data_IF_837957310821
#
_entry.id   IF_837957310821
#
_cell.length_a   1.000
_cell.length_b   1.000
_cell.length_c   1.000
_cell.angle_alpha   90.00
_cell.angle_beta   90.00
_cell.angle_gamma   90.00
#
_symmetry.space_group_name_H-M   'P 1'
#
loop_
_entity.id
_entity.type
_entity.pdbx_description
1 polymer ?
#
# COMPACT_ATOMS: atom_id res chain seq x y z
N UNK A 1 -3.96 5.83 20.03
CA UNK A 1 -3.91 4.93 19.55
C UNK A 1 -5.25 4.53 19.50
N UNK A 2 -6.01 3.34 18.42
CA UNK A 2 -7.17 2.86 18.68
C UNK A 2 -7.05 1.67 19.08
N UNK A 3 -6.94 0.56 20.00
CA UNK A 3 -7.14 -0.26 20.88
C UNK A 3 -8.39 -1.65 20.64
N UNK A 4 -8.23 -2.52 20.74
CA UNK A 4 -9.66 -3.65 20.72
C UNK A 4 -8.73 -4.30 20.95
N UNK A 5 -9.46 -5.46 22.11
CA UNK A 5 -9.00 -7.20 21.93
C UNK A 5 -9.48 -8.42 21.77
N UNK A 6 -10.12 -7.88 20.69
CA UNK A 6 -11.06 -9.04 20.14
C UNK A 6 -11.37 -8.19 18.85
N UNK A 7 -10.88 -7.80 17.66
CA UNK A 7 -10.98 -7.20 16.26
C UNK A 7 -11.03 -8.49 15.74
N UNK A 8 -12.16 -8.55 14.20
CA UNK A 8 -11.98 -9.64 13.12
C UNK A 8 -10.78 -8.57 12.38
N UNK A 9 -9.46 -9.71 12.27
CA UNK A 9 -8.23 -9.26 11.48
C UNK A 9 -7.84 -10.18 10.20
N UNK A 10 -7.85 -9.81 9.29
CA UNK A 10 -6.73 -10.92 8.39
C UNK A 10 -5.28 -10.36 8.46
N UNK A 11 -4.34 -11.38 9.42
CA UNK A 11 -2.97 -11.12 8.97
C UNK A 11 -2.03 -12.05 9.15
N UNK A 12 -1.26 -11.63 8.22
CA UNK A 12 -0.12 -12.52 7.14
C UNK A 12 1.20 -12.35 7.14
N UNK A 13 2.14 -13.68 7.75
CA UNK A 13 3.83 -12.93 7.97
C UNK A 13 4.36 -13.30 6.58
N UNK A 14 4.84 -12.56 5.44
CA UNK A 14 5.30 -12.73 4.22
C UNK A 14 6.66 -12.55 4.39
N UNK A 15 7.10 -13.95 4.22
CA UNK A 15 8.95 -13.88 4.07
C UNK A 15 9.11 -13.54 2.64
N UNK A 16 8.74 -14.00 1.98
CA UNK A 16 8.97 -13.18 0.33
C UNK A 16 9.36 -11.58 0.58
N UNK A 17 8.07 -10.85 0.59
CA UNK A 17 8.28 -9.84 0.84
C UNK A 17 9.33 -8.82 2.07
N UNK A 18 9.39 -10.14 3.10
CA UNK A 18 9.72 -9.57 4.35
C UNK A 18 9.53 -8.68 5.20
N UNK A 19 7.36 -8.88 5.40
CA UNK A 19 6.53 -7.63 5.88
C UNK A 19 5.60 -8.79 6.82
N UNK A 20 5.33 -7.91 7.60
CA UNK A 20 3.69 -8.34 8.04
C UNK A 20 2.52 -7.65 7.33
N UNK A 21 1.49 -8.51 7.07
CA UNK A 21 0.75 -7.40 5.76
C UNK A 21 -0.65 -7.93 6.60
N UNK A 22 -1.58 -6.95 7.15
CA UNK A 22 -2.75 -7.28 7.56
C UNK A 22 -3.87 -6.44 6.77
N UNK A 23 -4.87 -6.78 6.99
CA UNK A 23 -6.18 -6.42 6.17
C UNK A 23 -7.05 -5.68 7.31
N UNK A 24 -7.60 -4.34 7.24
CA UNK A 24 -8.74 -4.21 8.17
C UNK A 24 -10.23 -3.98 7.32
N UNK A 25 -11.09 -4.85 7.42
CA UNK A 25 -12.36 -4.47 6.36
C UNK A 25 -13.14 -3.40 7.27
N UNK A 26 -13.27 -2.79 6.24
CA UNK A 26 -14.38 -1.23 6.07
C UNK A 26 -15.38 -1.98 5.70
N UNK A 27 -16.98 -1.45 5.78
CA UNK A 27 -17.64 -0.92 4.70
C UNK A 27 -18.12 -0.64 3.27
N UNK A 28 -18.69 -1.54 2.60
CA UNK A 28 -19.09 -1.59 0.87
C UNK A 28 -17.54 -2.00 0.16
N UNK A 29 -16.87 -2.76 1.14
CA UNK A 29 -15.78 -3.98 -0.25
C UNK A 29 -14.54 -3.24 -0.43
N UNK A 30 -14.08 -2.46 0.80
CA UNK A 30 -13.24 -1.66 0.75
C UNK A 30 -12.43 -2.28 2.35
N UNK A 31 -10.96 -2.66 2.13
CA UNK A 31 -10.35 -2.43 2.88
C UNK A 31 -9.13 -2.00 3.22
N UNK A 32 -8.34 -1.45 4.51
CA UNK A 32 -7.21 -0.91 4.71
C UNK A 32 -6.14 -2.01 4.93
N UNK A 33 -5.35 -1.92 4.02
CA UNK A 33 -4.35 -2.68 4.03
C UNK A 33 -2.64 -2.33 4.48
N UNK A 34 -2.60 -2.70 5.95
CA UNK A 34 -1.49 -2.16 5.87
C UNK A 34 0.30 -3.05 5.91
N UNK A 35 0.76 -2.53 5.79
CA UNK A 35 2.29 -3.95 5.21
C UNK A 35 3.19 -2.75 5.95
N UNK A 36 3.62 -3.71 6.73
CA UNK A 36 4.91 -3.34 7.85
C UNK A 36 6.34 -4.05 7.52
N UNK A 37 6.99 -3.33 6.78
CA UNK A 37 8.23 -3.53 6.50
C UNK A 37 8.60 -4.23 7.63
N UNK A 38 10.00 -5.54 7.72
CA UNK A 38 10.65 -5.75 8.77
C UNK A 38 11.94 -5.04 8.12
N UNK A 39 12.44 -4.59 7.58
CA UNK A 39 13.53 -3.42 6.98
C UNK A 39 12.58 -2.09 6.40
N UNK A 40 13.44 -1.68 5.73
CA UNK A 40 13.13 -0.44 4.93
C UNK A 40 12.20 -0.01 4.11
N UNK A 41 11.03 0.53 4.06
CA UNK A 41 10.66 0.32 2.56
C UNK A 41 10.55 -0.04 1.97
N UNK A 42 11.75 1.01 0.69
CA UNK A 42 12.95 0.88 -0.42
C UNK A 42 12.83 -0.49 -1.10
N UNK A 43 13.18 -1.39 0.38
CA UNK A 43 12.82 -2.93 -0.28
C UNK A 43 12.17 -3.70 -0.35
N UNK A 44 10.79 -3.21 -0.39
CA UNK A 44 9.74 -3.77 -0.04
C UNK A 44 8.64 -3.17 -1.51
N UNK A 45 8.82 -1.97 -1.69
CA UNK A 45 7.82 -1.54 -2.59
C UNK A 45 8.11 -1.70 -4.00
N UNK A 46 9.12 -2.63 -4.84
CA UNK A 46 9.40 -2.82 -5.57
C UNK A 46 9.28 -4.39 -6.14
N UNK A 47 8.59 -4.93 -5.37
CA UNK A 47 8.12 -6.37 -4.71
C UNK A 47 6.38 -6.45 -4.36
N UNK A 48 6.06 -5.91 -4.32
CA UNK A 48 4.42 -5.30 -4.17
C UNK A 48 3.91 -5.63 -5.13
N UNK A 49 2.82 -6.61 -4.95
CA UNK A 49 1.38 -7.15 -5.95
C UNK A 49 0.65 -6.72 -4.83
N UNK A 50 -0.53 -6.15 -5.05
CA UNK A 50 -1.64 -5.65 -4.41
C UNK A 50 -2.61 -6.73 -4.40
N UNK A 51 -2.31 -7.32 -5.41
CA UNK A 51 -3.28 -8.88 -5.73
C UNK A 51 -3.37 -9.62 -5.11
N UNK A 52 -2.06 -10.31 -5.75
CA UNK A 52 -1.62 -11.56 -4.81
C UNK A 52 -1.55 -11.02 -3.37
N UNK A 53 -1.15 -10.42 -2.52
CA UNK A 53 -1.05 -10.24 -1.07
C UNK A 53 -2.70 -10.27 -0.81
N UNK A 54 -3.92 -9.78 -1.78
CA UNK A 54 -4.77 -10.49 -1.11
C UNK A 54 -5.78 -11.35 -1.57
N UNK A 55 -4.99 -12.19 -2.46
CA UNK A 55 -5.24 -13.66 -2.38
C UNK A 55 -4.69 -14.70 -1.39
N UNK A 56 -3.74 -14.27 -0.89
CA UNK A 56 -2.93 -15.17 -0.20
C UNK A 56 -3.20 -15.19 1.81
N UNK A 57 -3.88 -13.73 1.56
CA UNK A 57 -4.59 -13.46 3.21
C UNK A 57 -5.68 -14.62 3.96
N UNK A 58 -5.03 -15.01 4.90
CA UNK A 58 -6.12 -15.85 5.57
C UNK A 58 -7.47 -15.28 5.55
N UNK A 59 -8.45 -16.29 6.00
CA UNK A 59 -9.30 -15.85 7.02
C UNK A 59 -9.66 -14.74 7.78
N UNK A 60 -10.36 -14.11 8.65
CA UNK A 60 -10.03 -13.56 9.45
C UNK A 60 -10.55 -14.09 10.94
N UNK A 61 -9.35 -13.62 11.74
CA UNK A 61 -9.14 -13.99 13.19
C UNK A 61 -9.40 -13.23 14.16
N UNK A 62 -10.19 -13.43 14.80
CA UNK A 62 -10.20 -12.38 16.74
C UNK A 62 -8.86 -12.41 17.37
N UNK A 63 -7.86 -11.32 17.10
CA UNK A 63 -7.15 -10.57 18.02
C UNK A 63 -6.85 -8.80 18.66
N UNK A 64 -6.14 -9.10 19.83
CA UNK A 64 -5.40 -7.72 20.14
C UNK A 64 -4.60 -6.88 18.63
N UNK A 65 -5.24 -5.54 18.77
CA UNK A 65 -5.00 -4.94 17.77
C UNK A 65 -4.72 -2.96 18.63
N UNK A 66 -3.35 -2.67 17.97
CA UNK A 66 -3.38 -1.11 18.52
C UNK A 66 -2.89 -0.63 17.38
N UNK A 67 -3.44 0.04 17.02
CA UNK A 67 -3.52 0.81 15.47
C UNK A 67 -3.25 2.15 15.96
N UNK A 68 -2.31 3.23 15.36
CA UNK A 68 -2.21 4.24 15.30
C UNK A 68 -3.38 5.41 14.80
N UNK A 69 -4.15 6.07 15.70
CA UNK A 69 -4.73 7.56 14.72
C UNK A 69 -4.40 8.19 13.86
N UNK A 70 -4.10 7.76 12.91
CA UNK A 70 -3.42 8.92 11.51
C UNK A 70 -4.13 9.38 10.88
N UNK A 71 -4.06 10.80 11.18
CA UNK A 71 -4.27 12.21 10.22
C UNK A 71 -2.82 12.47 9.39
N UNK A 72 -2.99 12.18 8.00
CA UNK A 72 -1.96 12.53 7.04
C UNK A 72 -2.37 13.64 6.20
N UNK A 73 -1.46 14.71 5.90
CA UNK A 73 -1.83 15.54 4.96
C UNK A 73 -0.29 15.57 4.40
N UNK A 74 -0.30 15.65 2.98
CA UNK A 74 0.96 15.93 2.13
C UNK A 74 0.22 16.16 0.95
N UNK A 75 1.37 17.29 0.90
CA UNK A 75 1.48 18.07 -0.95
C UNK A 75 2.26 17.95 -1.92
N UNK A 76 2.54 17.63 -3.02
CA UNK A 76 3.77 17.75 -3.68
C UNK A 76 3.07 18.16 -5.02
N UNK A 77 4.11 18.57 -5.78
CA UNK A 77 4.09 19.72 -7.34
C UNK A 77 4.04 18.48 -8.17
N UNK A 78 3.15 17.60 -8.91
CA UNK A 78 3.29 16.20 -9.54
C UNK A 78 4.08 16.77 -10.78
N UNK A 79 4.47 18.01 -11.45
CA UNK A 79 4.90 17.94 -12.22
C UNK A 79 6.14 17.69 -12.88
N UNK A 80 7.50 17.39 -12.31
CA UNK A 80 8.17 16.44 -12.49
C UNK A 80 7.99 14.83 -12.28
N UNK A 81 7.24 14.16 -11.80
CA UNK A 81 6.74 13.09 -11.54
C UNK A 81 6.02 12.86 -12.58
N UNK A 82 5.05 13.64 -13.27
CA UNK A 82 4.60 13.24 -14.37
C UNK A 82 5.56 13.20 -15.57
N UNK A 83 6.51 14.50 -15.76
CA UNK A 83 7.36 14.06 -16.73
C UNK A 83 8.00 13.10 -17.14
N UNK A 84 8.39 12.10 -15.99
CA UNK A 84 9.35 11.43 -15.60
C UNK A 84 8.65 10.18 -15.95
N UNK A 85 7.22 10.11 -16.06
CA UNK A 85 6.47 9.04 -16.51
C UNK A 85 6.50 8.54 -17.69
N UNK A 86 6.61 9.84 -18.59
CA UNK A 86 6.60 10.48 -20.12
C UNK A 86 5.67 10.98 -20.13
N UNK A 87 4.69 11.58 -19.74
CA UNK A 87 3.68 12.71 -20.27
C UNK A 87 3.94 13.57 -21.11
N UNK A 88 5.18 14.29 -20.57
CA UNK A 88 5.72 15.60 -21.73
C UNK A 88 6.42 14.91 -22.47
N UNK A 89 5.76 14.29 -23.64
CA UNK A 89 6.13 14.25 -24.95
C UNK A 89 6.11 15.80 -26.02
N UNK A 90 6.75 16.43 -25.72
CA UNK A 90 7.41 17.63 -26.73
C UNK A 90 6.54 16.80 -28.31
N UNK A 91 5.31 17.56 -28.63
CA UNK A 91 5.64 17.07 -30.02
C UNK A 91 6.67 16.96 -31.14
N UNK A 92 7.07 16.36 -31.72
CA UNK A 92 7.94 16.06 -32.32
C UNK A 92 7.39 16.77 -33.25
N UNK A 93 8.52 17.84 -33.65
CA UNK A 93 8.57 19.16 -34.74
C UNK A 93 8.41 18.44 -36.04
N UNK A 94 7.40 18.67 -37.14
CA UNK A 94 6.98 18.50 -38.16
C UNK A 94 8.22 18.86 -39.35
N UNK A 95 9.01 17.97 -39.41
CA UNK A 95 10.05 17.99 -40.81
C UNK A 95 9.46 18.93 -42.09
N UNK A 96 9.26 20.19 -42.15
CA UNK A 96 8.71 20.69 -42.92
C UNK A 96 10.18 20.51 -44.67
N UNK A 97 9.85 19.47 -45.19
CA UNK A 97 11.05 19.51 -46.21
C UNK A 97 10.60 20.49 -46.76
#
# INVERSE_FOLDING_TARGET
>A
MMKSVQYPLRLMDDPQLQAQVASFPFKGNTSFLVVLPRGNVSSVLPKLNISDLFSRLPQEKSMLVNLPKVKLQYRQELKEALTSMGEDRKPHGHLFV
#
